data_IF_119287436965
#
_entry.id   IF_119287436965
#
_cell.length_a   1.000
_cell.length_b   1.000
_cell.length_c   1.000
_cell.angle_alpha   90.00
_cell.angle_beta   90.00
_cell.angle_gamma   90.00
#
_symmetry.space_group_name_H-M   'P 1'
#
loop_
_entity.id
_entity.type
_entity.pdbx_description
1 polymer ?
#
# COMPACT_ATOMS: atom_id res chain seq x y z
N UNK A 1 7.81 14.62 -29.07
CA UNK A 1 7.88 15.57 -27.98
C UNK A 1 9.03 14.29 -27.35
N UNK A 2 10.01 14.55 -26.93
CA UNK A 2 10.48 14.22 -25.73
C UNK A 2 10.12 14.89 -24.02
N UNK A 3 9.62 14.23 -23.02
CA UNK A 3 9.20 15.02 -21.66
C UNK A 3 10.55 14.54 -20.92
N UNK A 4 11.79 15.14 -21.16
CA UNK A 4 12.51 15.43 -20.19
C UNK A 4 12.03 15.56 -18.88
N UNK A 5 11.97 14.87 -17.81
CA UNK A 5 11.43 14.89 -16.66
C UNK A 5 12.80 15.27 -15.37
N UNK A 6 13.29 15.82 -15.78
CA UNK A 6 15.35 16.81 -15.61
C UNK A 6 14.58 17.81 -14.38
N UNK A 7 14.00 18.45 -14.46
CA UNK A 7 13.79 19.76 -13.73
C UNK A 7 13.96 19.44 -12.20
N UNK A 8 12.96 19.01 -12.06
CA UNK A 8 12.90 18.78 -10.16
C UNK A 8 13.88 17.80 -9.48
N UNK A 9 14.36 16.67 -9.84
CA UNK A 9 15.54 16.17 -9.33
C UNK A 9 15.74 16.87 -8.05
N UNK A 10 16.35 18.20 -8.16
CA UNK A 10 17.29 18.95 -7.13
C UNK A 10 16.83 19.40 -5.70
N UNK A 11 15.35 19.09 -5.80
CA UNK A 11 14.43 19.40 -4.76
C UNK A 11 14.50 18.79 -3.31
N UNK A 12 15.50 18.73 -2.96
CA UNK A 12 15.57 17.94 -1.30
C UNK A 12 15.01 18.87 -0.62
N UNK A 13 13.57 18.84 -0.64
CA UNK A 13 12.60 19.39 0.57
C UNK A 13 12.12 18.17 1.44
N UNK A 14 12.70 17.86 2.20
CA UNK A 14 11.67 16.94 3.29
C UNK A 14 10.57 16.51 3.35
N UNK A 15 10.35 15.47 3.31
CA UNK A 15 9.04 14.74 3.08
C UNK A 15 8.77 15.25 4.57
N UNK A 16 7.51 16.43 4.68
CA UNK A 16 6.88 16.26 6.05
C UNK A 16 6.26 15.41 6.36
N UNK A 17 6.50 14.20 6.88
CA UNK A 17 6.00 13.43 7.76
C UNK A 17 4.35 13.60 7.47
N UNK A 18 3.88 12.62 6.99
CA UNK A 18 2.52 12.25 6.76
C UNK A 18 1.84 11.26 7.94
N UNK A 19 3.09 10.78 8.57
CA UNK A 19 2.56 9.76 9.82
C UNK A 19 1.62 10.53 10.85
N UNK A 20 1.82 11.67 10.80
CA UNK A 20 0.11 12.09 11.82
C UNK A 20 -1.12 12.44 11.17
N UNK A 21 -1.00 12.32 10.14
CA UNK A 21 -2.63 11.88 9.26
C UNK A 21 -2.83 10.46 8.99
N UNK A 22 -2.12 9.10 9.13
CA UNK A 22 -1.96 8.13 8.68
C UNK A 22 -2.88 7.44 9.34
N UNK A 23 -4.30 7.61 9.11
CA UNK A 23 -5.35 6.71 9.43
C UNK A 23 -5.59 5.64 8.22
N UNK A 24 -5.68 4.42 8.39
CA UNK A 24 -6.28 3.32 7.29
C UNK A 24 -7.55 4.34 6.55
N UNK A 25 -8.65 5.10 7.04
CA UNK A 25 -9.51 5.86 6.30
C UNK A 25 -9.59 7.40 5.91
N UNK A 26 -8.23 7.79 6.26
CA UNK A 26 -8.05 9.50 5.77
C UNK A 26 -7.73 9.24 4.30
N UNK A 27 -8.67 10.48 3.85
CA UNK A 27 -8.65 11.09 2.51
C UNK A 27 -7.30 11.71 1.94
N UNK A 28 -6.48 11.05 0.90
CA UNK A 28 -5.69 11.83 0.29
C UNK A 28 -5.68 12.73 -0.76
N UNK A 29 -5.61 14.03 -0.91
CA UNK A 29 -5.50 14.86 -1.68
C UNK A 29 -7.04 15.48 -1.54
N UNK A 30 -7.19 16.27 -1.77
CA UNK A 30 -8.31 17.32 -2.10
C UNK A 30 -8.75 17.28 -3.70
N UNK A 31 -10.44 17.77 -3.83
CA UNK A 31 -10.97 17.21 -5.36
C UNK A 31 -10.29 17.57 -6.41
N UNK A 32 -9.38 19.16 -6.06
CA UNK A 32 -8.70 19.19 -7.35
C UNK A 32 -7.45 19.22 -7.71
N UNK A 33 -7.03 17.93 -7.12
CA UNK A 33 -5.58 17.35 -6.92
C UNK A 33 -5.19 16.26 -8.24
N UNK A 34 -6.29 16.34 -8.91
CA UNK A 34 -6.48 15.16 -9.88
C UNK A 34 -5.23 15.39 -10.89
N UNK A 35 -4.53 13.82 -11.31
CA UNK A 35 -3.59 13.85 -12.01
C UNK A 35 -3.99 13.36 -13.57
N UNK A 36 -3.34 13.62 -14.44
CA UNK A 36 -3.37 13.94 -15.69
C UNK A 36 -2.72 12.11 -16.36
N UNK A 37 -3.59 11.62 -16.75
CA UNK A 37 -2.84 10.19 -17.47
C UNK A 37 -1.56 10.81 -18.82
N UNK A 38 -0.74 10.84 -19.07
CA UNK A 38 0.41 10.96 -20.04
C UNK A 38 0.95 9.72 -20.66
N UNK A 39 1.28 8.71 -20.07
CA UNK A 39 0.86 7.27 -20.57
C UNK A 39 0.42 6.31 -20.25
N UNK A 40 0.03 5.16 -20.87
CA UNK A 40 -0.51 3.52 -19.62
C UNK A 40 0.25 3.54 -18.27
N UNK A 41 1.46 3.87 -18.34
CA UNK A 41 1.87 4.01 -17.24
C UNK A 41 2.67 5.00 -16.24
N UNK A 42 1.87 6.25 -16.58
CA UNK A 42 2.62 7.46 -15.98
C UNK A 42 1.32 8.56 -15.83
N UNK A 43 0.69 8.76 -14.91
CA UNK A 43 0.09 10.05 -14.95
C UNK A 43 1.14 11.18 -14.05
N UNK A 44 1.13 12.76 -14.10
CA UNK A 44 1.58 13.48 -14.13
C UNK A 44 0.37 14.68 -13.19
N UNK A 45 0.91 15.49 -11.93
CA UNK A 45 -0.03 16.18 -11.11
C UNK A 45 0.62 17.57 -11.84
N UNK A 46 -0.81 18.62 -11.55
CA UNK A 46 -0.78 20.09 -12.05
C UNK A 46 0.54 20.62 -11.58
N UNK A 47 1.49 19.91 -10.26
CA UNK A 47 2.94 20.64 -10.14
C UNK A 47 4.08 19.65 -10.82
N UNK A 48 3.72 19.00 -11.57
CA UNK A 48 4.76 18.19 -12.53
C UNK A 48 5.24 17.04 -11.53
N UNK A 49 4.72 16.72 -10.58
CA UNK A 49 5.32 15.39 -9.86
C UNK A 49 4.05 14.23 -10.70
N UNK A 50 5.54 13.65 -10.86
CA UNK A 50 4.90 11.83 -11.78
C UNK A 50 4.81 10.73 -10.88
N UNK A 51 3.28 10.05 -11.35
CA UNK A 51 2.94 9.32 -10.52
C UNK A 51 3.11 7.93 -11.87
N UNK A 52 3.17 6.97 -10.94
CA UNK A 52 3.37 5.51 -11.70
C UNK A 52 1.81 5.09 -11.61
N UNK A 53 1.80 4.74 -12.83
CA UNK A 53 0.19 3.53 -13.29
C UNK A 53 0.34 2.23 -12.89
N UNK A 54 -0.42 1.76 -13.04
CA UNK A 54 -0.26 -0.28 -13.38
C UNK A 54 -0.97 -0.05 -14.66
N UNK A 55 0.33 -0.66 -15.69
CA UNK A 55 -0.50 -0.56 -16.73
C UNK A 55 -1.33 -1.98 -17.40
N UNK A 56 -2.66 -1.30 -18.21
CA UNK A 56 -3.71 -1.94 -18.18
C UNK A 56 -3.76 -3.43 -18.29
N UNK A 57 -2.36 -3.88 -19.03
CA UNK A 57 -1.77 -5.66 -19.60
C UNK A 57 -1.21 -6.11 -18.41
N UNK A 58 -1.17 -5.55 -17.55
CA UNK A 58 -0.81 -6.04 -15.68
C UNK A 58 -1.20 -6.36 -14.79
N UNK A 59 -1.55 -7.21 -14.08
CA UNK A 59 -2.31 -7.16 -12.93
C UNK A 59 -2.32 -6.33 -12.07
N UNK A 60 -3.31 -5.92 -11.30
CA UNK A 60 -3.22 -4.89 -10.20
C UNK A 60 -2.60 -5.38 -9.10
N UNK A 61 -2.43 -5.03 -7.58
CA UNK A 61 -1.97 -5.41 -6.83
C UNK A 61 -2.70 -6.43 -5.93
N UNK A 62 -3.84 -6.14 -6.17
CA UNK A 62 -5.23 -7.32 -5.36
C UNK A 62 -4.83 -8.75 -5.98
N UNK A 63 -4.49 -8.71 -7.31
CA UNK A 63 -4.98 -9.50 -8.05
C UNK A 63 -3.34 -10.40 -7.93
N UNK A 64 -2.36 -10.03 -7.23
CA UNK A 64 -1.03 -10.37 -7.08
C UNK A 64 -1.01 -10.46 -5.05
N UNK A 65 -1.77 -10.00 -4.45
CA UNK A 65 -1.21 -10.16 -3.26
C UNK A 65 -2.71 -10.26 -2.78
N UNK A 66 -2.73 -11.45 -2.01
CA UNK A 66 -3.81 -11.67 -1.18
C UNK A 66 -3.40 -10.95 0.29
N UNK A 67 -4.36 -11.36 1.48
CA UNK A 67 -4.42 -11.39 2.65
C UNK A 67 -3.68 -13.25 3.11
N UNK A 68 -2.66 -12.70 4.12
CA UNK A 68 -1.62 -13.94 4.65
C UNK A 68 -0.76 -14.06 4.23
N UNK A 69 -0.25 -13.38 2.77
CA UNK A 69 1.20 -12.84 2.26
C UNK A 69 2.14 -12.37 2.88
N UNK A 70 3.01 -12.65 3.39
CA UNK A 70 4.27 -12.89 4.03
C UNK A 70 5.19 -11.62 3.13
N UNK A 71 5.18 -10.74 3.18
CA UNK A 71 6.24 -9.63 2.21
C UNK A 71 7.62 -8.93 3.17
N UNK A 72 8.41 -8.42 2.36
CA UNK A 72 9.58 -7.76 2.59
C UNK A 72 9.42 -6.49 2.10
N UNK A 73 10.36 -4.97 2.70
CA UNK A 73 10.30 -3.76 2.16
C UNK A 73 11.51 -3.62 1.42
N UNK A 74 12.06 -3.02 0.80
CA UNK A 74 12.97 -2.58 0.01
C UNK A 74 13.81 -2.20 1.78
N UNK A 75 13.47 -0.96 2.03
CA UNK A 75 13.75 -0.29 3.19
C UNK A 75 13.83 -0.90 4.66
N UNK A 76 13.39 -2.74 4.31
CA UNK A 76 13.54 -3.26 5.91
C UNK A 76 13.94 -4.70 5.23
N UNK A 77 14.78 -5.23 4.10
CA UNK A 77 14.48 -6.71 3.61
C UNK A 77 14.74 -7.78 4.76
N UNK A 78 14.75 -7.48 5.56
CA UNK A 78 15.38 -8.29 6.99
C UNK A 78 13.48 -8.34 7.53
N UNK A 79 13.09 -7.81 7.47
CA UNK A 79 11.75 -7.87 8.45
C UNK A 79 10.66 -8.10 7.49
N UNK A 80 10.34 -9.44 7.77
CA UNK A 80 8.95 -10.27 7.44
C UNK A 80 8.01 -9.85 8.05
N UNK A 81 7.13 -9.27 7.37
CA UNK A 81 5.72 -8.49 7.35
C UNK A 81 4.49 -9.48 6.73
N UNK A 82 3.50 -9.84 7.31
CA UNK A 82 2.37 -10.50 7.19
C UNK A 82 1.23 -9.75 6.59
N UNK A 83 0.31 -9.75 5.58
CA UNK A 83 -0.48 -8.66 5.10
C UNK A 83 -1.85 -9.09 5.31
N UNK A 84 -2.91 -8.48 6.43
CA UNK A 84 -4.28 -9.08 6.84
C UNK A 84 -5.20 -8.48 5.94
N UNK A 85 -5.02 -7.12 5.10
CA UNK A 85 -6.02 -6.53 4.33
C UNK A 85 -5.22 -5.77 3.10
N UNK A 86 -6.09 -6.26 2.05
CA UNK A 86 -5.82 -5.43 0.82
C UNK A 86 -6.91 -4.80 0.23
N UNK A 87 -6.54 -3.60 0.12
CA UNK A 87 -7.60 -2.84 -0.30
C UNK A 87 -7.24 -1.37 -1.68
N UNK A 88 -8.44 -1.07 -2.43
CA UNK A 88 -8.33 -0.63 -3.35
C UNK A 88 -8.89 0.53 -3.15
N UNK A 89 -8.19 1.99 -3.56
CA UNK A 89 -8.14 2.99 -3.21
C UNK A 89 -7.80 4.06 -4.20
N UNK A 90 -8.32 4.97 -4.58
CA UNK A 90 -8.19 5.96 -5.62
C UNK A 90 -6.95 6.91 -4.72
N UNK A 91 -5.70 7.62 -5.73
CA UNK A 91 -5.31 8.51 -5.10
C UNK A 91 -5.24 9.77 -6.35
N UNK A 92 -5.26 10.88 -5.75
CA UNK A 92 -5.36 11.68 -6.79
C UNK A 92 -5.91 11.31 -8.46
N UNK A 93 -7.41 10.41 -8.46
CA UNK A 93 -7.78 9.96 -9.55
C UNK A 93 -7.43 8.51 -10.06
N UNK A 94 -5.94 8.35 -9.86
CA UNK A 94 -5.23 7.27 -9.48
C UNK A 94 -5.96 5.94 -8.66
N UNK A 95 -5.78 4.84 -9.76
CA UNK A 95 -6.39 3.28 -9.02
C UNK A 95 -4.97 3.00 -8.05
N UNK A 96 -4.85 2.56 -6.86
CA UNK A 96 -3.97 2.49 -6.02
C UNK A 96 -4.61 2.04 -4.80
N UNK A 97 -3.27 0.43 -4.48
CA UNK A 97 -3.91 0.02 -3.15
C UNK A 97 -3.21 0.22 -1.78
N UNK A 98 -4.45 0.39 -0.91
CA UNK A 98 -3.37 -0.28 0.69
C UNK A 98 -3.32 -1.25 1.38
N UNK A 99 -2.25 -1.29 2.14
CA UNK A 99 -2.16 -2.99 2.92
C UNK A 99 -2.06 -2.76 4.05
N UNK A 100 -3.02 -3.51 5.24
CA UNK A 100 -2.65 -3.76 6.91
C UNK A 100 -1.67 -4.93 6.67
N UNK A 101 -0.78 -4.28 7.56
CA UNK A 101 0.40 -5.13 8.33
C UNK A 101 0.30 -5.30 9.28
N UNK A 102 1.32 -6.66 9.67
CA UNK A 102 1.63 -6.95 11.11
C UNK A 102 2.32 -7.90 10.96
N UNK A 103 3.51 -8.31 12.36
CA UNK A 103 4.06 -9.36 12.28
C UNK A 103 3.38 -10.44 12.15
N UNK A 104 4.22 -11.36 12.01
CA UNK A 104 3.31 -12.86 11.05
C UNK A 104 2.77 -13.45 11.99
N UNK A 105 3.23 -13.87 13.40
CA UNK A 105 2.73 -14.35 14.46
C UNK A 105 1.48 -13.29 15.27
N UNK A 106 1.35 -12.59 14.91
CA UNK A 106 -0.01 -11.89 15.43
C UNK A 106 -1.44 -11.97 14.81
N UNK A 107 -2.41 -12.86 15.59
CA UNK A 107 -3.40 -13.23 15.00
C UNK A 107 -4.30 -12.13 14.23
N UNK A 108 -5.00 -12.64 14.03
CA UNK A 108 -5.94 -11.55 13.20
C UNK A 108 -7.27 -11.20 14.05
N UNK A 109 -7.45 -10.24 14.44
CA UNK A 109 -9.08 -9.84 15.33
C UNK A 109 -10.67 -10.20 13.96
N UNK A 110 -11.22 -10.09 14.70
CA UNK A 110 -12.36 -10.21 14.03
C UNK A 110 -12.70 -9.53 12.57
N UNK A 111 -12.20 -8.41 12.32
CA UNK A 111 -12.20 -7.61 11.47
C UNK A 111 -11.09 -8.04 10.58
N UNK A 112 -10.72 -8.84 10.50
CA UNK A 112 -9.46 -9.36 9.62
C UNK A 112 -8.22 -8.45 9.48
N UNK A 113 -8.06 -7.50 10.70
CA UNK A 113 -7.08 -7.04 10.90
C UNK A 113 -5.70 -7.68 11.39
N UNK A 114 -5.17 -7.21 11.99
CA UNK A 114 -3.85 -7.79 13.14
C UNK A 114 -4.42 -7.15 14.44
N UNK A 115 -4.75 -8.18 15.42
CA UNK A 115 -5.00 -7.80 16.59
C UNK A 115 -4.28 -6.85 17.28
N UNK A 116 -5.03 -5.84 17.84
CA UNK A 116 -4.38 -4.35 18.45
C UNK A 116 -3.75 -3.48 17.07
N UNK A 117 -4.47 -3.88 16.08
CA UNK A 117 -4.03 -3.06 15.07
C UNK A 117 -4.25 -1.57 15.27
N UNK A 118 -3.24 -0.58 15.04
CA UNK A 118 -2.92 0.60 15.42
C UNK A 118 -2.27 1.26 14.14
N UNK A 119 -3.56 0.79 13.17
CA UNK A 119 -2.81 1.94 11.79
C UNK A 119 -1.43 1.73 11.20
N UNK A 120 -1.22 0.36 11.30
CA UNK A 120 0.24 0.23 10.39
C UNK A 120 -0.30 -0.43 8.80
N UNK A 121 0.19 0.32 7.91
CA UNK A 121 -0.28 -0.15 6.81
C UNK A 121 0.88 0.10 5.72
N UNK A 122 0.88 0.05 4.92
CA UNK A 122 1.76 0.46 3.19
C UNK A 122 0.82 0.91 1.99
N UNK A 123 0.74 2.10 1.91
CA UNK A 123 -0.09 3.03 1.06
C UNK A 123 -0.01 2.73 -0.61
N UNK A 124 -0.82 3.75 -1.08
CA UNK A 124 -0.03 4.29 -2.39
C UNK A 124 0.74 3.18 -3.54
N UNK A 125 0.10 1.86 -3.33
CA UNK A 125 0.63 0.81 -3.95
C UNK A 125 0.48 0.74 -5.01
N UNK A 126 1.18 0.35 -6.15
CA UNK A 126 0.84 0.19 -7.80
C UNK A 126 1.77 -1.01 -8.18
N UNK A 127 1.23 -1.96 -9.30
CA UNK A 127 2.22 -2.84 -9.65
C UNK A 127 2.05 -2.68 -11.41
N UNK A 128 3.73 -2.57 -11.31
CA UNK A 128 4.34 -2.32 -12.47
C UNK A 128 6.01 -2.92 -12.58
N UNK A 129 5.78 -3.77 -14.00
CA UNK A 129 6.88 -4.39 -14.47
C UNK A 129 7.09 -5.48 -13.47
N UNK A 130 6.45 -6.34 -13.33
CA UNK A 130 6.71 -7.68 -12.49
C UNK A 130 7.09 -7.02 -10.96
N UNK A 131 6.83 -6.02 -10.15
CA UNK A 131 6.91 -5.32 -9.12
C UNK A 131 6.07 -4.50 -8.10
N UNK A 132 5.26 -4.78 -7.05
CA UNK A 132 4.57 -3.62 -6.14
C UNK A 132 5.58 -2.86 -5.80
N UNK A 133 5.14 -1.55 -6.29
CA UNK A 133 5.79 -0.58 -6.04
C UNK A 133 5.10 0.93 -5.67
N UNK A 134 5.68 1.89 -5.08
CA UNK A 134 5.20 3.06 -4.29
C UNK A 134 5.01 3.70 -5.67
N UNK A 135 3.34 4.26 -5.31
CA UNK A 135 2.73 5.82 -6.54
C UNK A 135 3.85 6.17 -6.97
N UNK A 136 4.57 7.23 -6.42
CA UNK A 136 5.31 8.44 -6.73
C UNK A 136 6.40 7.89 -7.64
N UNK A 137 6.66 8.20 -8.26
CA UNK A 137 8.07 7.94 -9.47
C UNK A 137 9.11 8.05 -8.81
N UNK A 138 9.67 8.95 -8.29
CA UNK A 138 11.01 8.99 -7.25
C UNK A 138 10.58 8.15 -6.10
N UNK A 139 9.74 7.65 -5.33
CA UNK A 139 9.95 6.86 -4.69
C UNK A 139 10.36 5.44 -4.93
N UNK A 140 10.95 4.39 -5.18
CA UNK A 140 11.50 4.03 -5.44
C UNK A 140 11.09 2.61 -4.36
N UNK A 141 10.58 2.60 -3.40
CA UNK A 141 10.44 1.55 -2.52
C UNK A 141 9.40 -0.03 -3.10
N UNK A 142 9.61 -0.87 -3.00
CA UNK A 142 9.24 -1.98 -3.85
C UNK A 142 9.27 -3.12 -2.58
N UNK A 143 7.67 -4.05 -2.68
CA UNK A 143 6.94 -4.84 -1.72
C UNK A 143 7.57 -5.99 -2.28
N UNK A 144 8.43 -6.93 -1.94
CA UNK A 144 8.32 -8.19 -2.33
C UNK A 144 7.53 -9.65 -1.75
N UNK A 145 7.19 -10.00 -2.05
CA UNK A 145 5.97 -11.37 -1.67
C UNK A 145 7.62 -12.48 -1.27
N UNK A 146 7.27 -13.22 -0.31
CA UNK A 146 8.37 -14.00 0.26
C UNK A 146 8.30 -15.49 0.35
N UNK A 147 6.72 -15.17 0.93
CA UNK A 147 6.09 -16.90 0.82
C UNK A 147 4.50 -16.36 1.46
N UNK A 148 3.91 -17.32 1.83
CA UNK A 148 2.30 -16.64 2.45
C UNK A 148 2.05 -18.22 3.51
N UNK A 149 1.42 -16.99 4.72
CA UNK A 149 1.19 -17.65 6.49
C UNK A 149 -0.22 -17.45 6.18
N UNK A 150 -1.27 -18.04 6.29
CA UNK A 150 -2.91 -18.00 6.15
C UNK A 150 -3.17 -16.94 7.04
N UNK A 151 -4.62 -16.38 7.30
CA UNK A 151 -5.09 -15.95 7.93
C UNK A 151 -5.67 -16.51 9.17
N UNK A 152 -5.09 -17.15 10.24
CA UNK A 152 -5.71 -17.70 11.20
C UNK A 152 -7.02 -16.36 12.07
N UNK A 153 -7.84 -16.32 11.87
CA UNK A 153 -8.89 -15.56 12.62
C UNK A 153 -8.66 -16.22 14.24
N UNK A 154 -8.65 -15.47 15.22
CA UNK A 154 -8.83 -15.81 16.25
C UNK A 154 -10.22 -15.98 17.16
N UNK A 155 -10.87 -17.33 16.52
CA UNK A 155 -11.89 -17.40 16.96
C UNK A 155 -12.00 -17.55 18.53
N UNK A 156 -11.16 -18.16 19.23
CA UNK A 156 -10.74 -18.27 20.78
C UNK A 156 -11.27 -17.51 21.78
N UNK A 157 -12.10 -16.14 21.54
CA UNK A 157 -12.84 -15.64 22.05
C UNK A 157 -14.52 -15.88 22.01
N UNK A 158 -14.56 -16.84 21.38
CA UNK A 158 -15.50 -17.12 21.54
C UNK A 158 -16.01 -18.77 22.88
N UNK A 159 -15.31 -19.62 23.16
CA UNK A 159 -15.67 -20.53 23.52
C UNK A 159 -15.52 -20.04 25.63
N UNK A 160 -14.74 -18.69 25.90
CA UNK A 160 -14.42 -18.69 27.03
C UNK A 160 -15.16 -17.62 27.93
N UNK A 161 -16.51 -17.31 27.29
CA UNK A 161 -17.13 -16.24 27.80
C UNK A 161 -18.74 -16.64 27.85
N UNK A 162 -18.68 -17.80 27.45
CA UNK A 162 -20.06 -18.45 27.10
C UNK A 162 -20.24 -20.38 28.01
N UNK A 163 -20.23 -20.46 28.73
CA UNK A 163 -20.73 -21.52 29.60
C UNK A 163 -20.42 -21.18 30.92
N UNK A 164 -21.35 -20.40 31.49
CA UNK A 164 -22.25 -20.26 32.77
C UNK A 164 -23.57 -20.74 32.67
N UNK A 165 -23.60 -21.82 32.80
CA UNK A 165 -25.03 -22.59 33.10
C UNK A 165 -24.95 -23.48 34.21
#
# INVERSE_FOLDING_TARGET
>A
MKFDCCAFCEYRHSPQNTYRRDGWDYPHGDEEDVAEPVTERMAVLPDGICLRLTPPCQPTVDEILEPGALITTSYSPDRIQKVFHVRERPVYGVPTYSIAIGDPDTPAGRDGYPKRYRGRNIKELVYQDGAIRKLFWNNDDEIKVVGYDGIEADYQATISAGWSA
#
